data_IF_725167658838
#
_entry.id   IF_725167658838
#
_cell.length_a   1.000
_cell.length_b   1.000
_cell.length_c   1.000
_cell.angle_alpha   90.00
_cell.angle_beta   90.00
_cell.angle_gamma   90.00
#
_symmetry.space_group_name_H-M   'P 1'
#
loop_
_entity.id
_entity.type
_entity.pdbx_description
1 polymer ?
#
# COMPACT_ATOMS: atom_id res chain seq x y z
N UNK A 1 21.36 15.36 2.59
CA UNK A 1 19.62 14.68 3.22
C UNK A 1 19.23 13.30 2.74
N UNK A 2 19.54 12.56 4.07
CA UNK A 2 18.79 10.80 3.88
C UNK A 2 17.52 10.80 3.39
N UNK A 3 17.20 11.12 2.68
CA UNK A 3 15.46 11.03 2.07
C UNK A 3 15.41 9.17 2.23
N UNK A 4 14.30 8.65 3.00
CA UNK A 4 14.03 7.12 2.68
C UNK A 4 12.88 7.30 1.74
N UNK A 5 12.62 5.75 0.74
CA UNK A 5 12.21 6.33 -0.25
C UNK A 5 10.76 5.51 0.32
N UNK A 6 9.53 6.09 -0.08
CA UNK A 6 7.87 6.04 0.48
C UNK A 6 7.43 5.19 -0.15
N UNK A 7 6.65 4.13 0.46
CA UNK A 7 5.84 3.41 -0.27
C UNK A 7 4.57 3.24 0.34
N UNK A 8 3.84 3.74 -0.33
CA UNK A 8 2.29 3.55 -0.81
C UNK A 8 1.69 2.44 -0.48
N UNK A 9 0.65 1.85 0.66
CA UNK A 9 0.40 0.77 0.84
C UNK A 9 -1.11 1.53 0.82
N UNK A 10 -2.17 0.78 0.19
CA UNK A 10 -3.53 0.50 0.80
C UNK A 10 -4.25 -0.69 0.46
N UNK A 11 -4.67 -1.33 1.46
CA UNK A 11 -5.99 -2.92 1.51
C UNK A 11 -7.34 -2.53 1.82
N UNK A 12 -8.04 -3.41 1.08
CA UNK A 12 -8.90 -3.63 1.83
C UNK A 12 -9.34 -4.84 2.82
N UNK A 13 -10.59 -5.01 3.10
CA UNK A 13 -11.19 -5.53 4.24
C UNK A 13 -10.78 -7.33 3.88
N UNK A 14 -10.83 -7.68 2.22
CA UNK A 14 -11.18 -9.00 1.70
C UNK A 14 -9.03 -9.13 1.33
N UNK A 15 -8.25 -8.17 2.15
CA UNK A 15 -6.69 -8.60 2.01
C UNK A 15 -6.76 -8.10 0.19
N UNK A 16 -7.11 -7.33 -0.46
CA UNK A 16 -6.92 -7.15 -2.07
C UNK A 16 -6.17 -5.77 -1.21
N UNK A 17 -4.38 -5.93 -1.78
CA UNK A 17 -3.44 -4.78 -1.49
C UNK A 17 -3.21 -4.24 -2.74
N UNK A 18 -2.74 -2.66 -2.83
CA UNK A 18 -2.16 -1.92 -3.70
C UNK A 18 -0.79 -1.56 -2.94
N UNK A 19 0.20 -1.36 -3.86
CA UNK A 19 1.54 -0.81 -3.37
C UNK A 19 2.20 -0.28 -4.47
N UNK A 20 3.14 0.89 -4.05
CA UNK A 20 3.34 1.37 -5.43
C UNK A 20 4.61 2.09 -4.30
N UNK A 21 6.07 2.31 -5.13
CA UNK A 21 7.04 2.84 -4.96
C UNK A 21 6.75 4.69 -5.34
N UNK A 22 5.99 5.41 -4.25
CA UNK A 22 5.89 7.01 -4.96
C UNK A 22 7.20 8.13 -5.05
N UNK A 23 8.48 7.59 -4.29
CA UNK A 23 9.78 8.84 -4.68
C UNK A 23 10.59 8.29 -3.75
N UNK A 24 11.76 9.06 -2.99
CA UNK A 24 11.79 9.70 -1.67
C UNK A 24 10.97 10.67 -1.20
N UNK A 25 11.00 10.98 0.33
CA UNK A 25 10.43 11.80 0.85
C UNK A 25 8.87 11.40 1.16
N UNK A 26 8.39 12.23 1.70
CA UNK A 26 6.99 12.72 2.10
C UNK A 26 6.11 12.29 0.89
N UNK A 27 4.77 11.61 1.11
CA UNK A 27 3.96 11.51 0.14
C UNK A 27 3.28 12.63 -0.34
N UNK A 28 2.78 12.48 -1.71
CA UNK A 28 2.29 14.17 -2.18
C UNK A 28 0.55 13.57 -3.11
N UNK A 29 -0.37 14.63 -2.99
CA UNK A 29 -0.83 14.36 -3.30
C UNK A 29 -1.09 13.89 -4.63
N UNK A 30 -0.38 14.34 -5.75
CA UNK A 30 -0.33 14.00 -6.97
C UNK A 30 0.07 12.09 -7.15
N UNK A 31 1.03 11.62 -6.27
CA UNK A 31 1.54 10.38 -6.32
C UNK A 31 0.04 9.63 -5.71
N UNK A 32 -0.88 10.48 -4.39
CA UNK A 32 -2.03 9.57 -4.71
C UNK A 32 -3.13 9.46 -5.47
N UNK A 33 -3.18 10.44 -6.87
CA UNK A 33 -3.49 10.63 -8.11
C UNK A 33 -3.29 9.18 -8.76
N UNK A 34 -2.24 9.52 -9.15
CA UNK A 34 -0.91 8.27 -10.21
C UNK A 34 -1.56 6.90 -9.61
N UNK A 35 -1.11 6.79 -8.08
CA UNK A 35 -0.90 5.84 -7.60
C UNK A 35 -2.53 4.74 -6.88
N UNK A 36 -3.25 5.65 -6.34
CA UNK A 36 -4.04 4.47 -5.68
C UNK A 36 -5.81 5.18 -5.92
N UNK A 37 -6.10 6.53 -6.80
CA UNK A 37 -7.27 6.83 -7.68
C UNK A 37 -7.52 5.61 -8.34
N UNK A 38 -6.85 5.47 -9.19
CA UNK A 38 -7.35 4.51 -10.76
C UNK A 38 -7.48 3.16 -10.11
N UNK A 39 -7.85 2.70 -8.96
CA UNK A 39 -7.49 1.68 -8.09
C UNK A 39 -8.71 1.75 -6.55
N UNK A 40 -9.56 2.49 -6.95
CA UNK A 40 -9.86 3.11 -5.66
C UNK A 40 -11.69 2.98 -5.99
N UNK A 41 -12.12 2.04 -5.63
CA UNK A 41 -13.85 2.12 -5.70
C UNK A 41 -14.72 3.48 -5.71
N UNK A 42 -15.44 3.84 -6.58
CA UNK A 42 -16.01 5.17 -5.89
C UNK A 42 -16.77 5.68 -4.62
N UNK A 43 -17.26 4.49 -3.87
CA UNK A 43 -17.90 4.39 -2.84
C UNK A 43 -17.03 3.73 -1.37
N UNK A 44 -15.85 3.50 -1.99
CA UNK A 44 -14.69 3.30 -0.44
C UNK A 44 -14.85 4.30 0.18
N UNK A 45 -14.89 4.04 1.43
CA UNK A 45 -14.41 5.02 2.83
C UNK A 45 -12.71 4.45 2.75
N UNK A 46 -12.21 6.17 2.92
CA UNK A 46 -10.62 5.95 2.93
C UNK A 46 -10.34 6.24 3.75
N UNK A 47 -9.88 5.30 4.67
CA UNK A 47 -9.21 5.46 5.80
C UNK A 47 -7.67 5.80 5.94
N UNK A 48 -7.15 6.47 6.51
CA UNK A 48 -5.86 6.97 6.79
C UNK A 48 -5.09 7.44 7.76
N UNK A 49 -3.99 7.60 7.81
CA UNK A 49 -3.28 8.58 9.28
C UNK A 49 -3.58 9.86 8.56
N UNK A 50 -3.12 10.63 9.52
CA UNK A 50 -2.82 11.96 9.57
C UNK A 50 -1.98 12.99 8.80
N UNK A 51 -1.46 11.78 7.79
CA UNK A 51 -0.31 12.76 6.90
C UNK A 51 -1.53 13.54 5.70
N UNK A 52 -1.68 15.22 5.67
CA UNK A 52 -2.15 16.02 5.33
C UNK A 52 -2.68 15.96 3.76
N UNK A 53 -1.67 15.02 3.10
CA UNK A 53 -1.72 14.61 1.61
C UNK A 53 -3.58 13.73 1.01
N UNK A 54 -3.58 13.12 2.27
CA UNK A 54 -5.29 12.56 2.13
C UNK A 54 -6.46 13.32 2.37
N UNK A 55 -6.57 13.70 3.15
CA UNK A 55 -7.61 14.84 3.35
C UNK A 55 -7.53 15.45 2.20
N UNK A 56 -6.64 16.30 1.66
CA UNK A 56 -6.60 16.99 0.31
C UNK A 56 -6.97 16.51 -1.19
N UNK A 57 -6.37 15.44 -1.30
CA UNK A 57 -6.68 14.16 -1.95
C UNK A 57 -8.13 13.61 -1.99
N UNK A 58 -9.04 13.48 -0.88
CA UNK A 58 -10.22 12.78 -0.67
C UNK A 58 -11.17 13.75 -1.23
N UNK A 59 -11.15 15.08 -0.67
CA UNK A 59 -11.76 16.39 -0.57
C UNK A 59 -11.67 16.61 -2.33
N UNK A 60 -10.25 16.53 -3.16
CA UNK A 60 -10.58 16.59 -4.35
C UNK A 60 -11.10 15.87 -5.56
N UNK A 61 -11.29 14.64 -5.39
CA UNK A 61 -12.08 13.33 -5.77
C UNK A 61 -12.98 13.25 -5.32
N UNK A 62 -14.03 13.79 -4.19
CA UNK A 62 -15.22 13.64 -3.85
C UNK A 62 -15.24 12.14 -2.92
N UNK A 63 -14.36 12.07 -2.57
CA UNK A 63 -13.91 10.90 -2.16
C UNK A 63 -14.09 10.57 -0.55
N UNK A 64 -15.08 9.32 0.26
CA UNK A 64 -15.56 9.72 1.41
C UNK A 64 -14.40 9.53 2.35
N UNK A 65 -13.97 10.13 3.67
CA UNK A 65 -12.88 9.87 3.85
C UNK A 65 -12.67 10.25 5.55
N UNK A 66 -12.15 9.36 5.99
CA UNK A 66 -11.62 9.05 7.58
C UNK A 66 -10.13 9.02 8.11
N UNK A 67 -10.03 9.98 8.61
CA UNK A 67 -8.22 10.10 9.49
C UNK A 67 -8.61 9.22 10.92
N UNK A 68 -7.37 8.63 10.94
CA UNK A 68 -7.47 7.88 12.08
C UNK A 68 -6.22 8.16 13.12
N UNK A 69 -5.98 9.14 14.34
CA UNK A 69 -5.20 9.23 15.01
C UNK A 69 -4.78 8.35 15.71
N UNK A 70 -3.83 7.96 15.31
CA UNK A 70 -3.00 6.33 15.77
C UNK A 70 -1.97 7.51 16.67
N UNK A 71 -2.26 8.23 17.33
CA UNK A 71 -1.29 9.47 18.27
C UNK A 71 -1.98 9.38 19.58
N UNK A 72 -3.59 9.42 19.38
CA UNK A 72 -4.57 9.48 20.39
C UNK A 72 -5.00 8.12 20.87
N UNK A 73 -4.16 7.03 20.83
CA UNK A 73 -4.67 5.92 21.01
C UNK A 73 -5.87 5.75 20.14
N UNK A 74 -6.50 6.33 19.73
CA UNK A 74 -7.76 5.57 18.70
C UNK A 74 -7.23 4.69 17.86
N UNK A 75 -7.08 3.64 18.39
CA UNK A 75 -6.80 2.06 17.12
C UNK A 75 -8.14 1.88 17.02
N UNK A 76 -9.31 2.13 17.67
CA UNK A 76 -10.44 1.81 16.79
C UNK A 76 -11.59 2.95 17.20
N UNK A 77 -11.85 3.76 15.74
CA UNK A 77 -13.45 4.19 16.02
C UNK A 77 -14.59 3.02 15.52
N UNK A 78 -15.15 2.80 16.61
CA UNK A 78 -16.34 1.95 16.72
C UNK A 78 -17.37 3.08 15.81
N UNK A 79 -17.33 2.82 14.45
CA UNK A 79 -18.28 3.29 13.32
C UNK A 79 -19.32 2.25 12.81
N UNK A 80 -20.38 2.98 12.34
CA UNK A 80 -21.18 1.64 12.23
C UNK A 80 -21.21 0.43 11.64
N UNK A 81 -19.87 0.68 10.65
CA UNK A 81 -19.53 -0.51 9.68
C UNK A 81 -18.13 -1.24 10.08
N UNK A 82 -17.50 -1.25 11.51
CA UNK A 82 -16.37 -1.96 12.01
C UNK A 82 -15.20 -1.07 12.03
N UNK A 83 -14.38 -1.70 12.63
CA UNK A 83 -13.25 -1.34 13.39
C UNK A 83 -12.07 -0.49 11.79
N UNK A 84 -11.74 0.38 12.21
CA UNK A 84 -10.94 1.50 10.94
C UNK A 84 -9.70 0.75 10.44
N UNK A 85 -9.62 -0.20 9.26
CA UNK A 85 -8.44 -1.18 9.48
C UNK A 85 -7.03 -0.69 8.97
N UNK A 86 -6.66 0.50 9.59
CA UNK A 86 -4.92 0.88 9.30
C UNK A 86 -3.93 -0.27 9.64
N UNK A 87 -4.50 -1.13 10.94
CA UNK A 87 -4.19 -2.24 10.99
C UNK A 87 -3.62 -3.65 10.25
N UNK A 88 -4.33 -3.61 9.11
CA UNK A 88 -4.32 -4.75 7.93
C UNK A 88 -2.82 -4.11 7.49
N UNK A 89 -3.09 -2.84 6.95
CA UNK A 89 -1.87 -1.74 6.38
C UNK A 89 -0.87 -1.90 7.31
N UNK A 90 -0.59 -1.84 8.41
CA UNK A 90 0.85 -2.17 9.54
C UNK A 90 0.90 -3.49 9.19
N UNK A 91 0.07 -4.31 9.37
CA UNK A 91 0.84 -5.82 9.35
C UNK A 91 1.34 -5.86 7.82
N UNK A 92 0.63 -5.73 6.89
CA UNK A 92 1.37 -5.25 5.66
C UNK A 92 2.79 -4.93 5.49
N UNK A 93 2.86 -3.70 6.21
CA UNK A 93 4.06 -3.03 6.04
C UNK A 93 5.19 -3.79 7.10
N UNK A 94 4.76 -4.49 7.57
CA UNK A 94 5.74 -5.25 8.94
C UNK A 94 6.03 -6.78 8.40
N UNK A 95 5.35 -7.28 7.49
CA UNK A 95 5.82 -8.65 6.61
C UNK A 95 6.70 -8.42 5.22
N UNK A 96 6.06 -7.19 4.99
CA UNK A 96 7.33 -6.77 3.67
C UNK A 96 8.49 -6.70 4.20
N UNK A 97 8.99 -5.33 5.46
CA UNK A 97 9.99 -5.38 5.61
C UNK A 97 10.75 -6.50 6.44
N UNK A 98 10.14 -7.38 6.93
CA UNK A 98 10.97 -8.81 7.42
C UNK A 98 10.64 -9.40 6.13
N UNK A 99 9.96 -9.86 5.35
CA UNK A 99 10.86 -10.23 3.88
C UNK A 99 12.03 -9.38 3.01
N UNK A 100 12.33 -8.67 3.08
CA UNK A 100 13.52 -7.45 3.00
C UNK A 100 14.14 -7.60 3.64
N UNK A 101 14.53 -7.51 4.79
CA UNK A 101 15.41 -8.13 5.37
C UNK A 101 16.06 -9.34 5.37
N UNK A 102 16.11 -10.65 4.74
CA UNK A 102 16.14 -11.30 4.15
C UNK A 102 17.55 -11.12 2.96
N UNK A 103 17.40 -10.24 2.24
CA UNK A 103 18.12 -9.82 1.13
C UNK A 103 19.43 -8.83 1.75
N UNK A 104 19.40 -8.48 2.87
CA UNK A 104 20.15 -7.70 3.60
C UNK A 104 20.46 -6.46 2.79
N UNK A 105 19.64 -5.71 2.28
CA UNK A 105 18.97 -4.57 1.85
C UNK A 105 18.88 -4.66 0.64
N UNK A 106 17.83 -3.83 0.00
CA UNK A 106 18.09 -4.03 -1.92
C UNK A 106 17.71 -2.39 -1.92
N UNK A 107 18.27 -2.63 -3.41
CA UNK A 107 19.16 -1.21 -4.00
C UNK A 107 17.37 -0.83 -4.47
N UNK A 108 17.22 0.74 -4.01
CA UNK A 108 16.14 1.24 -4.45
C UNK A 108 15.53 1.18 -5.84
N UNK A 109 16.39 0.83 -6.86
CA UNK A 109 16.11 1.44 -8.03
C UNK A 109 15.03 -0.48 -8.53
N UNK A 110 15.59 -1.82 -7.73
CA UNK A 110 14.59 -2.18 -8.09
C UNK A 110 13.45 -2.22 -6.90
N UNK A 111 13.11 -1.29 -5.97
CA UNK A 111 11.83 -2.05 -5.12
C UNK A 111 10.46 -2.01 -5.87
N UNK A 112 10.31 -1.24 -6.77
CA UNK A 112 8.98 -1.61 -7.62
C UNK A 112 8.76 -3.70 -7.80
N UNK A 113 10.00 -3.89 -8.20
CA UNK A 113 10.00 -5.40 -8.55
C UNK A 113 9.76 -6.27 -7.22
N UNK A 114 10.96 -5.89 -6.20
CA UNK A 114 10.40 -6.61 -4.67
C UNK A 114 8.76 -5.96 -3.73
N UNK A 115 8.23 -5.28 -4.59
CA UNK A 115 6.72 -5.22 -4.03
C UNK A 115 5.92 -5.78 -4.72
N UNK A 116 6.35 -5.97 -6.10
CA UNK A 116 5.21 -7.23 -7.53
C UNK A 116 5.41 -8.72 -6.67
N UNK A 117 6.59 -8.72 -6.40
CA UNK A 117 6.87 -9.96 -5.84
C UNK A 117 6.38 -10.59 -4.35
N UNK A 118 6.30 -9.55 -3.75
CA UNK A 118 6.01 -9.59 -2.41
C UNK A 118 4.37 -9.77 -2.17
N UNK A 119 4.11 -8.61 -2.97
CA UNK A 119 2.27 -8.53 -3.39
C UNK A 119 1.89 -10.25 -3.96
N UNK A 120 2.68 -10.79 -4.32
CA UNK A 120 2.14 -12.30 -5.08
C UNK A 120 2.03 -13.77 -4.20
N UNK A 121 3.22 -12.86 -3.70
CA UNK A 121 3.13 -14.17 -2.38
C UNK A 121 2.69 -14.10 -1.23
N UNK A 122 2.22 -12.78 -0.34
CA UNK A 122 1.94 -12.10 0.36
C UNK A 122 0.43 -12.69 0.29
N UNK A 123 -0.51 -12.75 -0.59
CA UNK A 123 -1.75 -12.57 -1.11
C UNK A 123 -2.30 -14.26 -1.27
N UNK A 124 -1.08 -15.06 -1.58
CA UNK A 124 -1.08 -16.44 -1.97
C UNK A 124 -1.49 -16.55 -3.37
N UNK A 125 -1.08 -15.30 -4.23
CA UNK A 125 -1.42 -15.53 -5.74
C UNK A 125 -0.49 -15.83 -6.77
N UNK A 126 0.16 -16.69 -6.46
CA UNK A 126 1.61 -17.27 -6.95
C UNK A 126 1.62 -18.41 -5.59
N UNK A 127 1.65 -19.47 -6.31
CA UNK A 127 1.83 -20.71 -4.50
C UNK A 127 2.41 -21.63 -5.75
N UNK A 128 3.08 -21.58 -6.59
CA UNK A 128 4.42 -22.68 -7.19
C UNK A 128 5.27 -21.75 -8.02
N UNK A 129 6.48 -22.32 -8.31
CA UNK A 129 7.81 -21.39 -8.98
C UNK A 129 7.17 -21.37 -10.41
N UNK A 130 6.66 -22.63 -11.01
CA UNK A 130 6.03 -23.18 -12.37
C UNK A 130 5.93 -21.43 -12.45
N UNK A 131 4.18 -21.32 -11.57
CA UNK A 131 3.35 -20.17 -11.73
C UNK A 131 4.33 -18.93 -11.78
N UNK A 132 5.04 -18.66 -10.89
CA UNK A 132 5.89 -17.38 -11.04
C UNK A 132 6.73 -17.24 -12.10
N UNK A 133 6.91 -18.36 -12.45
CA UNK A 133 7.82 -18.37 -13.45
C UNK A 133 7.05 -18.03 -15.39
N UNK A 134 5.83 -18.63 -15.67
CA UNK A 134 5.14 -18.45 -16.24
C UNK A 134 4.56 -16.94 -16.37
N UNK A 135 4.54 -15.91 -15.26
CA UNK A 135 3.97 -14.87 -15.32
C UNK A 135 5.34 -13.95 -15.59
N UNK A 136 5.95 -14.30 -15.10
CA UNK A 136 7.75 -13.57 -15.60
C UNK A 136 7.86 -13.32 -16.86
N UNK A 137 7.92 -14.71 -17.68
CA UNK A 137 8.37 -15.05 -18.70
C UNK A 137 7.12 -14.45 -19.87
N UNK A 138 5.58 -14.66 -19.64
CA UNK A 138 4.78 -14.14 -20.03
C UNK A 138 4.28 -12.98 -20.44
N UNK A 139 5.66 -11.76 -19.42
CA UNK A 139 5.81 -10.50 -19.58
C UNK A 139 6.97 -9.82 -21.03
N UNK A 140 8.10 -10.93 -20.57
CA UNK A 140 9.18 -10.72 -21.48
C UNK A 140 9.14 -11.53 -23.29
N UNK A 141 7.82 -12.27 -23.26
CA UNK A 141 7.43 -12.56 -24.66
C UNK A 141 6.86 -11.77 -25.12
N UNK A 142 6.32 -10.45 -24.91
CA UNK A 142 5.17 -9.57 -25.53
C UNK A 142 5.69 -8.48 -25.37
#
# INVERSE_FOLDING_TARGET
SHHLDCILVARDRSGQTIDAVTGRGPLKVNQLVTHLLPKLDPQALLATDANAAYPAFALAHGIAHQAVNLSAGERVRNGAEGAIHVQNVNAYHRRLKEWLARFHGVASRWLPNYLGWHWALDGGRVTSVEQLLRIAFGVINR
#
